data_IF_856998154926
#
_entry.id   IF_856998154926
#
_cell.length_a   1.000
_cell.length_b   1.000
_cell.length_c   1.000
_cell.angle_alpha   90.00
_cell.angle_beta   90.00
_cell.angle_gamma   90.00
#
_symmetry.space_group_name_H-M   'P 1'
#
loop_
_entity.id
_entity.type
_entity.pdbx_description
1 polymer ?
#
# COMPACT_ATOMS: atom_id res chain seq x y z
N UNK A 1 0.94 3.09 -18.34
CA UNK A 1 0.27 1.39 -18.47
C UNK A 1 -0.76 2.08 -17.11
N UNK A 2 -2.26 2.13 -17.84
CA UNK A 2 -3.30 2.44 -17.02
C UNK A 2 -3.52 1.36 -16.04
N UNK A 3 -3.54 1.47 -14.32
CA UNK A 3 -3.76 0.03 -14.07
C UNK A 3 -5.52 0.27 -13.71
N UNK A 4 -6.21 -0.63 -14.09
CA UNK A 4 -7.49 -0.89 -14.26
C UNK A 4 -8.03 -2.02 -13.02
N UNK A 5 -8.22 -0.85 -11.77
CA UNK A 5 -8.66 -1.66 -10.58
C UNK A 5 -9.77 -2.29 -10.49
N UNK A 6 -10.52 -2.13 -11.65
CA UNK A 6 -11.94 -2.95 -11.53
C UNK A 6 -11.42 -4.21 -11.97
N UNK A 7 -10.54 -4.39 -12.44
CA UNK A 7 -10.14 -5.94 -12.92
C UNK A 7 -9.49 -6.36 -11.91
N UNK A 8 -9.17 -6.37 -10.61
CA UNK A 8 -8.56 -6.45 -9.87
C UNK A 8 -7.53 -7.03 -10.16
N UNK A 9 -6.42 -6.23 -10.66
CA UNK A 9 -5.54 -6.34 -10.65
C UNK A 9 -4.65 -7.44 -9.77
N UNK A 10 -3.19 -7.30 -9.98
CA UNK A 10 -1.94 -7.45 -8.97
C UNK A 10 -1.57 -6.50 -8.51
N UNK A 11 -1.19 -6.01 -7.57
CA UNK A 11 -0.77 -4.82 -6.96
C UNK A 11 0.71 -4.79 -6.09
N UNK A 12 1.24 -4.06 -5.99
CA UNK A 12 2.76 -4.29 -5.16
C UNK A 12 2.62 -3.59 -3.92
N UNK A 13 2.81 -4.07 -2.89
CA UNK A 13 2.83 -3.61 -1.13
C UNK A 13 3.67 -3.73 -0.90
N UNK A 14 4.53 -3.36 0.05
CA UNK A 14 5.16 -3.10 1.07
C UNK A 14 4.82 -3.79 2.69
N UNK A 15 4.92 -5.07 3.07
CA UNK A 15 4.35 -5.87 4.36
C UNK A 15 5.29 -5.52 5.37
N UNK A 16 4.91 -5.59 6.42
CA UNK A 16 6.21 -5.55 7.72
C UNK A 16 5.46 -6.62 8.67
N UNK A 17 6.54 -7.50 8.90
CA UNK A 17 6.39 -8.94 9.64
C UNK A 17 6.96 -8.69 10.98
N UNK A 18 6.19 -9.29 12.00
CA UNK A 18 6.34 -9.25 13.37
C UNK A 18 5.50 -10.47 14.15
N UNK A 19 6.42 -11.02 15.16
CA UNK A 19 5.92 -12.48 15.65
C UNK A 19 5.34 -13.12 14.67
N UNK A 20 5.57 -13.25 13.52
CA UNK A 20 4.98 -14.04 12.37
C UNK A 20 3.52 -13.79 12.02
N UNK A 21 3.02 -12.51 12.15
CA UNK A 21 2.18 -11.69 11.77
C UNK A 21 2.46 -11.05 10.66
N UNK A 22 1.99 -10.87 9.63
CA UNK A 22 2.21 -9.74 8.34
C UNK A 22 1.34 -8.70 8.61
N UNK A 23 1.50 -7.74 8.26
CA UNK A 23 0.33 -6.64 8.17
C UNK A 23 1.10 -5.40 7.06
N UNK A 24 0.24 -4.79 6.39
CA UNK A 24 0.64 -3.91 5.30
C UNK A 24 0.89 -2.76 5.65
N UNK A 25 1.81 -2.19 5.22
CA UNK A 25 2.24 -0.73 5.86
C UNK A 25 1.33 0.10 6.04
N UNK A 26 1.28 1.08 7.15
CA UNK A 26 0.25 2.49 6.93
C UNK A 26 1.02 2.95 6.80
N UNK A 27 0.95 4.43 6.56
CA UNK A 27 1.41 5.67 6.40
C UNK A 27 0.36 6.70 6.97
N UNK A 28 0.97 7.69 7.82
CA UNK A 28 0.18 8.83 8.09
C UNK A 28 0.20 10.27 7.10
N UNK A 29 -0.56 10.56 6.56
CA UNK A 29 -0.19 11.84 6.13
C UNK A 29 -0.67 13.29 7.18
N UNK A 30 0.60 13.61 7.10
CA UNK A 30 0.37 14.83 8.31
C UNK A 30 -0.28 15.95 7.82
N UNK A 31 -0.50 16.25 6.81
CA UNK A 31 -1.41 17.24 6.43
C UNK A 31 -2.39 17.31 6.68
N UNK A 32 -3.24 16.14 6.31
CA UNK A 32 -4.43 15.58 6.29
C UNK A 32 -4.85 14.96 7.24
N UNK A 33 -4.21 14.37 7.93
CA UNK A 33 -4.56 13.17 9.04
C UNK A 33 -5.38 12.46 8.77
N UNK A 34 -4.73 11.90 7.62
CA UNK A 34 -5.16 10.39 7.26
C UNK A 34 -4.56 9.29 7.42
N UNK A 35 -4.51 8.34 7.13
CA UNK A 35 -3.97 6.73 7.25
C UNK A 35 -4.32 6.36 5.84
N UNK A 36 -3.30 6.06 5.57
CA UNK A 36 -3.23 5.30 4.03
C UNK A 36 -2.09 4.29 3.53
N UNK A 37 -2.29 3.40 2.85
CA UNK A 37 -1.62 1.98 2.51
C UNK A 37 -1.09 2.53 1.03
N UNK A 38 0.35 2.66 0.80
CA UNK A 38 0.53 3.10 -0.78
C UNK A 38 0.63 2.00 -1.31
N UNK A 39 0.05 1.66 -2.34
CA UNK A 39 0.49 0.33 -3.07
C UNK A 39 0.99 1.17 -4.93
N UNK A 40 1.66 -0.26 -5.16
CA UNK A 40 2.43 0.39 -6.73
C UNK A 40 2.00 -1.06 -8.05
N UNK A 41 1.93 -0.43 -9.07
CA UNK A 41 1.55 -1.17 -10.06
C UNK A 41 2.81 -2.03 -10.48
N UNK A 42 4.03 -1.50 -10.06
CA UNK A 42 5.14 -2.80 -10.23
C UNK A 42 6.23 -2.83 -9.24
N UNK A 43 6.59 -3.77 -9.26
CA UNK A 43 7.62 -4.81 -8.11
C UNK A 43 8.82 -3.02 -7.63
N UNK A 44 9.52 -2.96 -8.99
CA UNK A 44 10.97 -1.82 -8.90
C UNK A 44 9.99 -0.50 -7.87
N UNK A 45 8.78 -0.06 -8.36
CA UNK A 45 8.27 0.98 -8.16
C UNK A 45 8.35 0.83 -6.07
N UNK A 46 7.37 -0.39 -6.11
CA UNK A 46 7.40 -0.77 -4.73
C UNK A 46 8.75 -1.06 -3.65
N UNK A 47 9.48 -1.62 -4.28
CA UNK A 47 11.39 -1.51 -3.69
C UNK A 47 11.42 -0.03 -3.29
N UNK A 48 11.20 0.72 -4.48
CA UNK A 48 11.62 2.33 -4.32
C UNK A 48 11.23 3.13 -3.18
N UNK A 49 9.85 2.64 -3.00
CA UNK A 49 8.92 3.18 -2.22
C UNK A 49 9.67 2.67 -0.39
N UNK A 50 9.75 1.23 -0.26
CA UNK A 50 10.81 0.63 0.57
C UNK A 50 11.73 1.50 1.22
N UNK A 51 12.48 2.03 0.22
CA UNK A 51 13.88 2.65 0.75
C UNK A 51 13.33 3.89 1.04
N UNK A 52 12.46 4.32 1.29
CA UNK A 52 11.66 5.75 1.33
C UNK A 52 10.86 5.62 2.98
N UNK A 53 10.29 4.58 3.16
CA UNK A 53 9.40 4.36 4.13
C UNK A 53 10.47 4.60 5.47
N UNK A 54 9.92 5.15 6.61
CA UNK A 54 10.43 5.36 8.07
C UNK A 54 10.61 3.56 8.83
N UNK A 55 11.40 3.19 8.54
CA UNK A 55 11.29 1.69 9.12
C UNK A 55 11.86 1.68 10.51
N UNK A 56 11.04 0.70 11.25
CA UNK A 56 11.17 0.53 13.02
C UNK A 56 12.50 -0.31 12.76
N UNK A 57 13.27 -0.45 13.96
CA UNK A 57 14.16 -1.68 14.43
C UNK A 57 13.50 -2.49 14.75
N UNK A 58 14.09 -3.70 14.00
CA UNK A 58 13.63 -5.16 14.89
C UNK A 58 12.64 -5.45 14.11
N UNK A 59 12.03 -4.77 12.81
CA UNK A 59 10.86 -5.45 11.86
C UNK A 59 11.52 -6.09 10.41
N UNK A 60 10.51 -6.48 10.19
CA UNK A 60 11.06 -7.04 8.67
C UNK A 60 10.00 -6.34 7.88
N UNK A 61 10.91 -6.37 6.68
CA UNK A 61 9.74 -5.31 6.04
C UNK A 61 10.26 -6.01 4.34
N UNK A 62 9.06 -6.15 3.47
CA UNK A 62 9.23 -6.92 2.27
C UNK A 62 8.06 -6.25 1.38
N UNK A 63 8.45 -6.49 -0.23
CA UNK A 63 7.47 -6.25 -1.39
C UNK A 63 6.78 -7.57 -1.29
N UNK A 64 5.23 -7.31 -1.48
CA UNK A 64 4.64 -8.53 -1.93
C UNK A 64 3.48 -8.16 -3.02
N UNK A 65 3.16 -9.15 -3.90
CA UNK A 65 2.27 -8.79 -4.74
C UNK A 65 1.01 -8.95 -4.09
N UNK A 66 0.29 -8.41 -4.06
CA UNK A 66 -1.73 -9.14 -3.46
C UNK A 66 -2.82 -8.28 -4.73
N UNK A 67 -3.48 -9.30 -4.93
CA UNK A 67 -4.81 -8.57 -5.52
C UNK A 67 -5.49 -7.44 -5.50
N UNK A 68 -5.78 -6.33 -5.85
CA UNK A 68 -6.46 -5.05 -5.28
C UNK A 68 -7.15 -5.02 -4.28
N UNK A 69 -8.30 -6.11 -4.54
CA UNK A 69 -9.70 -6.05 -3.97
C UNK A 69 -9.07 -7.08 -2.42
N UNK A 70 -8.43 -7.58 -2.14
CA UNK A 70 -7.64 -8.26 -0.73
C UNK A 70 -7.18 -7.22 -0.13
N UNK A 71 -6.58 -6.32 -0.76
CA UNK A 71 -6.03 -5.10 -0.32
C UNK A 71 -7.14 -4.11 -0.10
N UNK A 72 -8.23 -3.79 -0.93
CA UNK A 72 -9.15 -2.98 -0.65
C UNK A 72 -9.71 -3.43 0.79
N UNK A 73 -10.15 -4.73 0.96
CA UNK A 73 -10.95 -4.85 2.10
C UNK A 73 -10.19 -5.08 3.50
N UNK A 74 -8.61 -5.42 3.33
CA UNK A 74 -8.08 -5.15 4.47
C UNK A 74 -7.78 -3.32 5.23
N UNK A 75 -7.21 -2.73 4.34
CA UNK A 75 -7.84 -1.22 4.12
C UNK A 75 -9.06 -0.59 4.89
N UNK A 76 -10.43 -1.20 4.51
CA UNK A 76 -11.49 -0.98 4.58
C UNK A 76 -11.60 -1.16 6.18
N UNK A 77 -11.53 -2.35 6.05
CA UNK A 77 -11.72 -3.22 7.24
C UNK A 77 -10.97 -2.37 8.94
N UNK A 78 -9.31 -1.66 8.77
CA UNK A 78 -9.05 -0.63 9.66
C UNK A 78 -9.25 0.52 9.26
N UNK A 79 -9.51 1.02 8.64
CA UNK A 79 -10.02 2.44 8.58
C UNK A 79 -9.11 3.55 7.41
N UNK A 80 -8.40 2.50 6.34
CA UNK A 80 -7.12 2.98 5.52
C UNK A 80 -7.88 3.30 4.08
N UNK A 81 -7.17 4.67 3.96
CA UNK A 81 -7.53 5.31 3.12
C UNK A 81 -6.23 4.40 1.90
N UNK A 82 -6.24 3.59 0.40
CA UNK A 82 -5.22 3.46 -0.59
C UNK A 82 -4.72 4.21 -1.71
N UNK A 83 -3.39 4.81 -1.59
CA UNK A 83 -2.82 5.78 -2.50
C UNK A 83 -1.85 4.85 -3.80
N UNK A 84 -2.77 5.52 -4.50
CA UNK A 84 -1.44 4.53 -6.06
C UNK A 84 -0.70 5.15 -6.04
N UNK A 85 1.02 5.03 -6.06
CA UNK A 85 1.93 5.85 -5.76
C UNK A 85 2.70 5.32 -6.72
N UNK A 86 3.50 6.23 -7.64
CA UNK A 86 4.84 6.44 -8.70
C UNK A 86 6.30 5.90 -7.83
N UNK A 87 6.91 5.41 -8.40
CA UNK A 87 8.11 5.08 -7.99
C UNK A 87 8.93 6.08 -7.09
N UNK A 88 8.57 6.93 -7.53
CA UNK A 88 9.25 8.39 -6.67
C UNK A 88 8.54 9.26 -5.82
N UNK A 89 7.67 8.20 -5.19
CA UNK A 89 6.78 8.72 -4.27
C UNK A 89 5.35 9.57 -4.53
N UNK A 90 5.29 9.76 -5.49
CA UNK A 90 4.26 10.83 -6.30
C UNK A 90 3.03 9.85 -6.07
N UNK A 91 2.14 10.55 -5.37
CA UNK A 91 0.46 9.86 -5.58
C UNK A 91 0.17 10.05 -6.83
N UNK A 92 -0.24 8.95 -7.63
CA UNK A 92 -0.93 9.18 -8.49
C UNK A 92 -2.86 9.06 -8.27
N UNK A 93 -3.27 8.26 -7.41
CA UNK A 93 -4.52 8.68 -7.23
C UNK A 93 -4.84 7.91 -5.80
N UNK A 94 -5.72 8.45 -5.25
CA UNK A 94 -6.53 8.18 -3.94
C UNK A 94 -7.48 7.72 -3.99
N UNK A 95 -7.83 5.90 -3.37
CA UNK A 95 -9.17 5.77 -3.41
C UNK A 95 -9.48 5.01 -2.09
N UNK A 96 -10.79 5.66 -1.96
CA UNK A 96 -11.38 4.63 -0.96
C UNK A 96 -11.85 3.47 -0.96
N UNK A 97 -11.18 2.50 -0.42
CA UNK A 97 -11.38 1.34 -0.10
C UNK A 97 -13.04 0.43 -0.02
N UNK A 98 -13.81 1.47 0.42
CA UNK A 98 -15.30 1.14 0.42
C UNK A 98 -16.08 0.85 -0.60
N UNK A 99 -15.93 1.92 -1.77
CA UNK A 99 -15.92 2.08 -3.06
C UNK A 99 -15.92 1.22 -4.17
N UNK A 100 -14.66 -0.10 -3.60
CA UNK A 100 -14.53 -1.01 -4.46
C UNK A 100 -14.34 -3.05 -3.90
N UNK A 101 -15.15 -2.31 -2.51
CA UNK A 101 -15.22 -3.82 -1.82
C UNK A 101 -16.60 -4.45 -2.05
#
# INVERSE_FOLDING_TARGET
MDLSLAENPMVWVVVRTEGGAEQFVGQQHTDLDITFIPFFAEKEAAQDGLHRLKREKGRRYEVQAVRFRELARDAARHGFLLFHTAADGHILNKIDPHTVA
#
